data_IF_948304209116
#
_entry.id   IF_948304209116
#
_cell.length_a   1.000
_cell.length_b   1.000
_cell.length_c   1.000
_cell.angle_alpha   90.00
_cell.angle_beta   90.00
_cell.angle_gamma   90.00
#
_symmetry.space_group_name_H-M   'P 1'
#
loop_
_entity.id
_entity.type
_entity.pdbx_description
1 polymer ?
#
# COMPACT_ATOMS: atom_id res chain seq x y z
N UNK A 1 0.77 -4.29 4.82
CA UNK A 1 1.29 -5.50 5.31
C UNK A 1 2.39 -5.96 6.36
N UNK A 2 2.68 -5.22 6.86
CA UNK A 2 3.42 -5.01 7.87
C UNK A 2 2.60 -5.03 9.54
N UNK A 3 1.70 -4.13 9.36
CA UNK A 3 0.78 -3.79 10.43
C UNK A 3 -0.33 -5.33 10.42
N UNK A 4 -0.63 -5.75 9.60
CA UNK A 4 -1.78 -6.65 9.42
C UNK A 4 -1.02 -7.77 9.39
N UNK A 5 -0.11 -8.25 9.44
CA UNK A 5 0.95 -9.10 9.66
C UNK A 5 1.23 -9.50 11.44
N UNK A 6 1.77 -8.55 12.28
CA UNK A 6 1.03 -8.33 13.43
C UNK A 6 -0.17 -8.39 14.31
N UNK A 7 -1.38 -7.73 13.63
CA UNK A 7 -2.19 -8.14 13.91
C UNK A 7 -2.75 -9.84 14.15
N UNK A 8 -2.24 -10.39 12.85
CA UNK A 8 -2.15 -11.55 13.01
C UNK A 8 -1.41 -12.84 13.49
N UNK A 9 -0.14 -12.04 13.96
CA UNK A 9 0.55 -12.55 15.07
C UNK A 9 0.24 -12.45 16.14
N UNK A 10 -0.81 -11.43 17.01
CA UNK A 10 -1.29 -11.08 18.13
C UNK A 10 -2.45 -12.23 18.09
N UNK A 11 -2.76 -12.72 17.11
CA UNK A 11 -4.12 -13.11 17.11
C UNK A 11 -3.45 -15.00 17.07
N UNK A 12 -2.82 -15.22 16.80
CA UNK A 12 -2.11 -16.61 16.58
C UNK A 12 -1.42 -17.18 17.79
N UNK A 13 -0.56 -16.06 18.34
CA UNK A 13 0.23 -16.70 19.06
C UNK A 13 -0.13 -16.65 20.49
N UNK A 14 0.78 -17.35 21.07
CA UNK A 14 0.30 -17.59 22.61
C UNK A 14 0.30 -16.47 23.82
N UNK A 15 1.36 -16.07 23.15
CA UNK A 15 1.92 -14.38 24.11
C UNK A 15 0.86 -13.24 23.44
N UNK A 16 0.03 -13.49 22.44
CA UNK A 16 -0.54 -12.30 22.02
C UNK A 16 -1.96 -11.49 22.61
N UNK A 17 -2.03 -10.56 22.67
CA UNK A 17 -3.37 -10.04 23.23
C UNK A 17 -4.73 -10.43 22.79
N UNK A 18 -5.00 -11.50 22.66
CA UNK A 18 -6.45 -11.99 22.04
C UNK A 18 -7.87 -11.26 22.41
N UNK A 19 -7.97 -10.72 23.76
CA UNK A 19 -8.77 -9.98 24.43
C UNK A 19 -8.91 -8.66 23.59
N UNK A 20 -7.87 -7.87 23.06
CA UNK A 20 -8.28 -7.13 22.03
C UNK A 20 -8.29 -7.21 20.70
N UNK A 21 -7.27 -8.71 20.12
CA UNK A 21 -7.46 -8.77 18.96
C UNK A 21 -8.81 -9.40 18.13
N UNK A 22 -9.27 -10.18 18.87
CA UNK A 22 -10.71 -11.12 18.84
C UNK A 22 -11.72 -10.47 18.54
N UNK A 23 -12.18 -8.96 18.78
CA UNK A 23 -13.15 -7.91 18.62
C UNK A 23 -12.53 -7.32 17.40
N UNK A 24 -11.42 -7.44 16.85
CA UNK A 24 -11.25 -6.88 15.35
C UNK A 24 -11.95 -7.77 14.01
N UNK A 25 -13.06 -7.23 13.74
CA UNK A 25 -14.03 -8.21 12.82
C UNK A 25 -13.75 -7.82 11.45
N UNK A 26 -12.95 -6.99 11.08
CA UNK A 26 -12.53 -6.95 9.48
C UNK A 26 -10.99 -5.79 9.54
N UNK A 27 -10.16 -6.75 8.52
CA UNK A 27 -8.85 -6.46 8.27
C UNK A 27 -8.44 -5.82 7.19
N UNK A 28 -8.83 -4.59 7.14
CA UNK A 28 -8.61 -4.15 5.32
C UNK A 28 -6.85 -3.89 5.18
N UNK A 29 -6.01 -4.00 3.97
CA UNK A 29 -4.66 -4.14 4.18
C UNK A 29 -4.34 -3.38 2.65
N UNK A 30 -3.51 -2.27 3.27
CA UNK A 30 -3.03 -1.41 1.86
C UNK A 30 -2.00 -2.23 1.25
N UNK A 31 -1.87 -1.99 -0.39
CA UNK A 31 -0.55 -2.77 -0.57
C UNK A 31 0.56 -1.20 -0.27
N UNK A 32 1.44 -2.24 -0.25
CA UNK A 32 2.73 -1.37 0.40
C UNK A 32 4.46 -1.48 -0.22
N UNK A 33 4.76 -0.95 -1.35
CA UNK A 33 5.95 -1.11 -1.45
C UNK A 33 7.38 -0.70 -0.24
N UNK A 34 7.79 0.12 0.50
CA UNK A 34 8.24 1.41 1.07
C UNK A 34 7.37 2.02 2.05
N UNK A 35 8.00 2.14 3.16
CA UNK A 35 7.48 3.47 3.70
C UNK A 35 9.01 4.29 3.96
N UNK A 36 8.58 5.81 3.98
CA UNK A 36 9.49 6.51 4.47
C UNK A 36 9.24 7.30 5.71
N UNK A 37 10.81 7.76 6.49
CA UNK A 37 10.73 8.60 7.96
C UNK A 37 10.50 9.80 7.38
N UNK A 38 9.44 10.04 8.64
CA UNK A 38 9.29 11.51 8.43
C UNK A 38 10.59 12.51 8.42
N UNK A 39 11.48 12.60 9.40
CA UNK A 39 12.56 12.83 9.54
C UNK A 39 13.39 13.18 8.47
N UNK A 40 13.58 11.83 7.82
CA UNK A 40 14.44 11.60 6.48
C UNK A 40 13.75 12.22 5.27
N UNK A 41 12.50 11.84 4.78
CA UNK A 41 11.84 12.52 3.87
C UNK A 41 11.79 13.95 3.82
N UNK A 42 10.99 14.38 4.69
CA UNK A 42 10.51 15.47 4.95
C UNK A 42 11.83 16.90 5.16
N UNK A 43 12.30 16.52 6.10
CA UNK A 43 13.26 17.13 6.68
C UNK A 43 14.40 17.43 5.92
N UNK A 44 15.25 16.10 5.19
CA UNK A 44 16.37 15.95 4.68
C UNK A 44 16.12 15.82 2.89
N UNK A 45 14.71 15.79 2.53
CA UNK A 45 14.87 15.64 0.91
C UNK A 45 13.68 16.90 0.62
N UNK A 46 12.72 16.66 1.03
CA UNK A 46 11.46 17.49 0.75
C UNK A 46 11.83 19.19 0.95
N UNK A 47 12.27 19.25 2.29
CA UNK A 47 12.35 20.92 2.37
C UNK A 47 13.58 21.51 1.48
N UNK A 48 14.59 21.18 1.67
CA UNK A 48 15.83 21.52 0.98
C UNK A 48 15.16 21.90 -0.59
N UNK A 49 14.65 21.16 -1.28
CA UNK A 49 14.28 21.14 -2.52
C UNK A 49 12.72 22.09 -2.72
N UNK A 50 12.42 23.02 -1.71
CA UNK A 50 11.69 24.17 -1.23
C UNK A 50 9.75 23.54 -0.92
N UNK A 51 9.87 22.05 -0.99
CA UNK A 51 8.74 21.49 -0.64
C UNK A 51 8.24 20.89 0.77
N UNK A 52 7.50 22.16 1.16
CA UNK A 52 7.33 22.49 2.25
C UNK A 52 5.40 21.36 2.23
N UNK A 53 5.45 20.05 3.16
CA UNK A 53 4.33 19.52 3.40
C UNK A 53 3.16 20.14 3.71
N UNK A 54 3.29 21.31 3.92
CA UNK A 54 2.17 21.97 3.96
C UNK A 54 0.87 22.27 3.31
N UNK A 55 1.80 22.80 2.47
CA UNK A 55 1.42 23.22 0.80
C UNK A 55 1.19 21.96 -0.24
N UNK A 56 1.36 20.66 0.36
CA UNK A 56 1.29 19.58 -0.29
C UNK A 56 -0.15 19.00 -0.26
N UNK A 57 -1.06 18.38 -0.75
CA UNK A 57 -2.00 18.45 -1.06
C UNK A 57 -2.06 16.65 -1.61
N UNK A 58 -1.31 16.14 -1.94
CA UNK A 58 -1.05 14.81 -2.62
C UNK A 58 -0.03 14.51 -2.60
N UNK A 59 0.83 13.28 -1.75
CA UNK A 59 1.52 12.04 -2.83
C UNK A 59 1.29 11.27 -3.86
N UNK A 60 2.23 11.47 -4.78
CA UNK A 60 1.97 10.02 -5.67
C UNK A 60 3.66 9.34 -6.12
N UNK A 61 3.18 7.81 -5.98
CA UNK A 61 4.14 7.04 -6.89
C UNK A 61 3.79 6.75 -8.02
N UNK A 62 3.96 7.26 -9.26
CA UNK A 62 3.96 6.88 -10.89
C UNK A 62 5.15 7.05 -11.33
N UNK A 63 4.75 5.54 -12.66
CA UNK A 63 5.68 5.42 -13.32
C UNK A 63 7.21 5.74 -12.98
N UNK A 64 7.50 4.88 -11.96
CA UNK A 64 8.88 5.33 -11.09
C UNK A 64 9.10 6.27 -10.97
N UNK A 65 8.33 7.27 -10.86
CA UNK A 65 8.55 8.29 -10.01
C UNK A 65 8.09 8.61 -8.39
N UNK A 66 8.61 9.52 -7.74
CA UNK A 66 7.51 9.90 -6.33
C UNK A 66 7.14 11.51 -6.41
N UNK A 67 6.10 12.18 -6.52
CA UNK A 67 5.96 13.34 -6.92
C UNK A 67 4.86 13.68 -5.77
N UNK A 68 5.13 15.30 -5.81
CA UNK A 68 4.57 16.34 -5.13
C UNK A 68 3.45 16.85 -5.80
N UNK A 69 2.16 17.05 -5.24
CA UNK A 69 1.09 18.01 -5.84
C UNK A 69 0.62 19.19 -4.27
N UNK A 70 0.38 20.33 -5.12
CA UNK A 70 -0.59 21.29 -4.47
C UNK A 70 -1.32 21.82 -5.50
N UNK A 71 -2.85 21.12 -4.86
CA UNK A 71 -3.90 21.65 -5.88
C UNK A 71 -4.05 21.30 -7.24
N UNK A 72 -3.31 19.92 -7.40
CA UNK A 72 -3.14 19.62 -8.80
C UNK A 72 -1.76 20.20 -9.46
N UNK A 73 -1.19 20.78 -9.01
CA UNK A 73 -0.42 21.60 -9.53
C UNK A 73 1.15 20.66 -9.09
N UNK A 74 1.75 19.94 -10.01
CA UNK A 74 3.16 19.35 -9.57
C UNK A 74 4.39 20.45 -9.23
N UNK A 75 4.38 20.26 -8.17
CA UNK A 75 5.39 20.87 -6.67
C UNK A 75 6.96 20.30 -7.02
N UNK A 76 7.11 19.17 -7.20
CA UNK A 76 8.08 18.35 -7.27
C UNK A 76 7.74 16.68 -7.97
N UNK A 77 8.64 16.46 -9.27
CA UNK A 77 8.81 14.89 -9.63
C UNK A 77 10.42 14.81 -9.57
N UNK A 78 10.61 13.67 -9.38
CA UNK A 78 11.77 13.09 -9.23
C UNK A 78 11.33 11.37 -8.78
N UNK A 79 12.60 10.86 -9.30
CA UNK A 79 13.26 9.61 -9.91
C UNK A 79 12.69 8.45 -8.62
N UNK A 80 11.96 7.41 -8.36
CA UNK A 80 12.07 6.32 -7.31
C UNK A 80 13.75 6.79 -6.39
N UNK A 81 14.66 6.01 -7.63
CA UNK A 81 16.09 6.34 -7.34
C UNK A 81 16.54 7.51 -6.53
N UNK A 82 16.31 8.69 -6.12
CA UNK A 82 16.44 9.94 -5.58
C UNK A 82 15.97 9.72 -3.81
N UNK A 83 15.16 8.69 -3.88
CA UNK A 83 14.02 8.70 -2.55
C UNK A 83 14.12 7.74 -2.18
N UNK A 84 15.35 6.55 -2.67
CA UNK A 84 15.71 5.37 -2.12
C UNK A 84 16.35 5.77 -0.83
N UNK A 85 17.20 6.35 -0.81
CA UNK A 85 18.35 7.02 0.47
C UNK A 85 17.42 6.60 1.79
N UNK A 86 16.22 7.07 1.56
CA UNK A 86 15.27 7.87 2.91
C UNK A 86 14.39 6.49 3.20
N UNK A 87 14.37 5.30 2.80
CA UNK A 87 13.37 4.38 2.80
C UNK A 87 13.70 3.83 4.09
N UNK A 88 12.37 3.50 5.05
CA UNK A 88 12.76 3.19 6.42
C UNK A 88 13.59 1.58 6.23
N UNK A 89 14.83 1.51 7.52
CA UNK A 89 15.50 0.20 6.82
C UNK A 89 14.85 -0.62 7.37
N UNK A 90 13.82 -0.89 7.92
CA UNK A 90 12.80 -2.01 8.21
C UNK A 90 11.70 -2.29 7.10
N UNK A 91 12.38 -1.67 5.99
CA UNK A 91 11.28 -2.44 4.82
C UNK A 91 11.90 -3.27 3.89
N UNK A 92 13.32 -3.52 4.69
CA UNK A 92 14.46 -4.22 3.46
C UNK A 92 13.97 -5.42 3.61
N UNK A 93 13.95 -6.03 4.46
CA UNK A 93 13.45 -7.50 4.80
C UNK A 93 12.16 -8.14 4.00
N UNK A 94 11.15 -6.91 4.43
CA UNK A 94 9.78 -7.25 3.98
C UNK A 94 9.78 -7.55 2.25
N UNK A 95 8.90 -8.73 2.47
CA UNK A 95 8.37 -9.38 1.70
C UNK A 95 7.06 -9.32 1.03
N UNK A 96 5.90 -8.91 1.44
CA UNK A 96 4.78 -8.47 1.47
C UNK A 96 4.74 -7.48 0.29
N UNK A 97 3.60 -7.38 -0.38
CA UNK A 97 3.33 -6.47 -1.07
C UNK A 97 1.91 -6.10 -0.80
N UNK A 98 1.51 -7.13 -0.77
CA UNK A 98 -0.80 -6.84 -1.25
C UNK A 98 -0.81 -7.39 -0.07
N UNK A 99 -0.47 -6.95 0.87
CA UNK A 99 -1.25 -7.58 2.32
C UNK A 99 -1.48 -8.78 2.47
N UNK A 100 -1.02 -9.96 1.91
CA UNK A 100 -1.29 -11.22 1.85
C UNK A 100 -2.12 -11.85 3.12
N UNK A 101 -2.11 -11.19 4.00
CA UNK A 101 -2.90 -11.61 5.72
C UNK A 101 -4.03 -10.97 5.72
N UNK A 102 -4.65 -9.77 5.12
CA UNK A 102 -6.13 -9.28 5.26
C UNK A 102 -7.42 -9.86 4.88
N UNK A 103 -8.45 -9.22 5.53
CA UNK A 103 -9.59 -9.79 5.05
C UNK A 103 -9.92 -9.21 3.42
N UNK A 104 -9.53 -8.28 3.19
CA UNK A 104 -9.71 -7.27 2.26
C UNK A 104 -8.16 -6.55 1.83
N UNK A 105 -7.04 -6.71 1.05
CA UNK A 105 -6.62 -5.96 0.23
C UNK A 105 -6.87 -5.28 -1.16
N UNK A 106 -6.69 -3.62 -0.69
CA UNK A 106 -6.71 -2.59 -1.44
C UNK A 106 -5.09 -1.79 -1.81
N UNK A 107 -5.21 -1.26 -3.36
CA UNK A 107 -4.01 -0.78 -3.89
C UNK A 107 -4.45 -0.24 -5.05
N UNK A 108 -3.34 0.82 -5.67
CA UNK A 108 -3.70 1.64 -6.57
C UNK A 108 -2.36 1.40 -7.65
N UNK A 109 -1.81 0.92 -7.44
CA UNK A 109 -0.93 0.07 -8.18
C UNK A 109 -1.20 -0.60 -9.30
N UNK A 110 -1.05 -0.53 -10.67
CA UNK A 110 -1.33 -0.75 -11.96
C UNK A 110 -3.13 -0.40 -12.19
N UNK A 111 -3.96 -0.06 -11.41
CA UNK A 111 -5.21 0.54 -11.82
C UNK A 111 -5.50 1.69 -12.41
N UNK A 112 -6.23 1.92 -13.49
CA UNK A 112 -6.77 3.05 -14.28
C UNK A 112 -7.05 3.84 -13.08
N UNK A 113 -6.49 5.22 -13.77
CA UNK A 113 -7.33 6.60 -12.81
C UNK A 113 -8.49 6.56 -12.20
N UNK A 114 -8.52 6.34 -11.08
CA UNK A 114 -9.94 6.64 -10.31
C UNK A 114 -10.25 5.64 -10.02
N UNK A 115 -9.43 4.05 -10.28
CA UNK A 115 -9.95 2.70 -9.04
C UNK A 115 -8.41 2.22 -8.52
N UNK A 116 -9.13 1.50 -7.89
CA UNK A 116 -8.35 0.80 -6.97
C UNK A 116 -8.12 -0.80 -7.54
N UNK A 117 -7.60 -1.49 -7.31
CA UNK A 117 -7.22 -3.11 -7.19
C UNK A 117 -7.79 -3.59 -5.40
N UNK A 118 -9.10 -4.25 -5.57
CA UNK A 118 -9.32 -4.77 -4.21
C UNK A 118 -9.09 -6.15 -4.50
N UNK A 119 -8.61 -7.01 -3.52
CA UNK A 119 -8.19 -8.81 -3.80
C UNK A 119 -8.81 -9.23 -2.30
N UNK A 120 -10.18 -9.79 -2.22
CA UNK A 120 -10.95 -10.57 -1.50
C UNK A 120 -9.93 -11.99 -1.31
N UNK A 121 -9.58 -11.98 0.29
CA UNK A 121 -8.79 -13.06 1.09
C UNK A 121 -9.49 -14.09 1.86
N UNK A 122 -10.67 -13.50 2.62
CA UNK A 122 -11.15 -14.37 2.97
C UNK A 122 -12.95 -14.40 2.63
N UNK A 123 -13.68 -15.40 3.31
CA UNK A 123 -15.28 -15.26 2.42
C UNK A 123 -15.63 -13.63 3.28
N UNK A 124 -15.32 -13.42 4.66
CA UNK A 124 -15.98 -12.09 5.22
C UNK A 124 -15.23 -10.84 4.20
N UNK A 125 -13.85 -10.44 3.56
CA UNK A 125 -13.82 -9.94 2.32
C UNK A 125 -14.62 -9.60 1.33
N UNK A 126 -14.97 -11.15 0.77
CA UNK A 126 -15.47 -11.27 -0.30
C UNK A 126 -16.69 -10.83 -0.28
N UNK A 127 -17.61 -10.96 0.95
CA UNK A 127 -18.90 -11.02 1.10
C UNK A 127 -19.36 -9.43 1.64
N UNK A 128 -18.53 -8.70 2.02
CA UNK A 128 -18.65 -7.34 2.44
C UNK A 128 -18.24 -6.66 1.02
N UNK A 129 -17.41 -6.96 0.51
CA UNK A 129 -17.02 -6.29 -1.39
C UNK A 129 -18.20 -6.80 -2.20
N UNK A 130 -19.02 -7.53 -2.26
CA UNK A 130 -20.42 -7.70 -2.70
C UNK A 130 -21.35 -6.92 -2.26
N UNK A 131 -21.62 -6.75 -0.85
CA UNK A 131 -22.87 -6.41 -0.17
C UNK A 131 -22.59 -5.03 -0.46
N UNK A 132 -21.30 -4.40 -0.36
CA UNK A 132 -20.80 -3.06 -1.13
C UNK A 132 -21.13 -2.65 -2.28
N UNK A 133 -21.04 -3.60 -3.13
CA UNK A 133 -21.43 -3.31 -4.94
C UNK A 133 -22.96 -3.01 -4.97
N UNK A 134 -23.79 -4.26 -4.09
CA UNK A 134 -25.38 -4.10 -4.47
C UNK A 134 -25.88 -2.95 -3.84
N UNK A 135 -25.16 -2.52 -2.32
CA UNK A 135 -25.39 -1.54 -2.12
C UNK A 135 -25.17 -0.12 -2.71
N UNK A 136 -24.78 -0.07 -3.94
CA UNK A 136 -24.11 1.16 -4.38
C UNK A 136 -22.97 1.70 -4.48
N UNK A 137 -22.57 1.58 -2.89
CA UNK A 137 -21.49 2.00 -1.91
C UNK A 137 -20.03 2.02 -3.15
N UNK A 138 -20.11 0.81 -3.62
CA UNK A 138 -18.85 0.96 -5.16
C UNK A 138 -19.31 0.39 -5.95
N UNK A 139 -18.60 0.37 -7.03
CA UNK A 139 -18.61 -0.43 -8.38
C UNK A 139 -17.20 -1.33 -8.38
N UNK A 140 -17.68 -2.77 -9.20
CA UNK A 140 -17.01 -3.78 -8.98
C UNK A 140 -16.84 -3.98 -10.35
N UNK A 141 -15.55 -4.31 -11.05
CA UNK A 141 -15.15 -5.08 -12.01
C UNK A 141 -14.53 -5.82 -11.97
N UNK A 142 -14.40 -7.44 -12.66
CA UNK A 142 -13.82 -8.26 -13.22
C UNK A 142 -11.99 -7.61 -13.57
N UNK A 143 -11.54 -8.07 -13.01
CA UNK A 143 -9.91 -7.65 -12.85
C UNK A 143 -9.09 -8.05 -14.13
N UNK A 144 -9.77 -8.80 -14.93
CA UNK A 144 -9.50 -9.36 -16.20
C UNK A 144 -9.70 -8.78 -17.49
N UNK A 145 -10.22 -7.35 -16.94
CA UNK A 145 -11.00 -6.36 -18.03
C UNK A 145 -10.21 -5.05 -17.91
N UNK A 146 -8.71 -5.32 -16.77
CA UNK A 146 -7.84 -4.02 -17.06
C UNK A 146 -6.55 -4.19 -18.15
N UNK A 147 -6.68 -3.21 -18.48
CA UNK A 147 -5.34 -3.50 -19.82
C UNK A 147 -3.56 -3.60 -19.18
N UNK A 148 -3.43 -3.55 -17.67
CA UNK A 148 -2.34 -3.96 -17.05
C UNK A 148 -2.41 -5.03 -16.63
N UNK A 149 -3.70 -6.15 -16.49
CA UNK A 149 -3.89 -7.28 -15.91
C UNK A 149 -2.64 -7.86 -14.43
N UNK A 150 -3.19 -8.76 -14.02
CA UNK A 150 -2.44 -9.27 -12.74
C UNK A 150 -0.96 -9.43 -12.97
N UNK A 151 -0.31 -9.14 -14.23
CA UNK A 151 0.72 -9.78 -14.13
C UNK A 151 1.79 -8.33 -14.25
N UNK A 152 0.95 -7.22 -13.71
CA UNK A 152 2.01 -5.99 -13.25
C UNK A 152 2.06 -5.62 -11.88
N UNK A 153 0.94 -6.50 -10.94
CA UNK A 153 0.90 -6.79 -9.67
C UNK A 153 1.64 -7.61 -9.19
N UNK A 154 1.89 -8.95 -9.87
CA UNK A 154 2.48 -10.20 -9.47
C UNK A 154 4.16 -9.49 -9.93
N UNK A 155 4.29 -9.17 -10.66
CA UNK A 155 5.92 -8.75 -11.12
C UNK A 155 6.08 -7.67 -9.73
N UNK A 156 5.80 -6.46 -9.47
CA UNK A 156 6.11 -6.00 -8.19
C UNK A 156 5.69 -6.63 -6.91
N UNK A 157 5.07 -7.27 -6.74
CA UNK A 157 5.39 -8.61 -5.89
C UNK A 157 6.40 -9.62 -5.67
N UNK A 158 6.88 -9.91 -6.83
CA UNK A 158 7.94 -11.08 -6.75
C UNK A 158 9.57 -10.33 -6.56
N UNK A 159 9.29 -9.06 -7.10
CA UNK A 159 10.17 -7.94 -7.03
C UNK A 159 10.92 -7.81 -5.53
N UNK A 160 9.45 -7.68 -5.20
CA UNK A 160 9.52 -7.10 -3.60
C UNK A 160 9.85 -8.33 -2.56
N UNK A 161 9.49 -9.44 -2.91
CA UNK A 161 9.73 -10.63 -2.52
C UNK A 161 11.63 -11.09 -2.71
N UNK A 162 11.97 -10.76 -3.76
CA UNK A 162 13.24 -11.24 -3.96
C UNK A 162 14.39 -10.06 -3.59
N UNK A 163 13.95 -8.96 -3.23
CA UNK A 163 14.38 -7.97 -2.22
C UNK A 163 14.89 -8.31 -1.09
N UNK A 164 13.59 -8.68 -0.22
CA UNK A 164 13.28 -8.97 1.12
C UNK A 164 13.86 -10.08 1.29
N UNK A 165 14.33 -11.21 0.97
CA UNK A 165 14.85 -12.05 0.70
C UNK A 165 16.17 -12.49 0.68
N UNK A 166 17.07 -11.11 -0.33
CA UNK A 166 17.90 -10.91 -0.18
C UNK A 166 18.96 -9.68 0.91
N UNK A 167 17.86 -9.81 1.92
CA UNK A 167 18.35 -8.64 2.35
C UNK A 167 18.69 -9.02 3.92
#
# INVERSE_FOLDING_TARGET
PCQVQALRRMQTSPLGCRKLTDHVALVIGLFCMEIYSYDRLVKEFLLPKGVDPKNVTKFAIKKGRFIAYSDGTELLSTPLKEVDDYIRAACKPCTDLTSELADISVGGMASSPGWSIAIARTQLGEDLLKEAADSGILELRPFEETKLGLNAVSKLSLAKKRRGEGA
#
